data_IF_834814467968
#
_entry.id   IF_834814467968
#
_cell.length_a   1.000
_cell.length_b   1.000
_cell.length_c   1.000
_cell.angle_alpha   90.00
_cell.angle_beta   90.00
_cell.angle_gamma   90.00
#
_symmetry.space_group_name_H-M   'P 1'
#
loop_
_entity.id
_entity.type
_entity.pdbx_description
1 polymer ?
#
# COMPACT_ATOMS: atom_id res chain seq x y z
N UNK A 1 -15.85 -2.69 -1.17
CA UNK A 1 -15.20 -2.51 -0.19
C UNK A 1 -13.62 -3.18 -0.22
N UNK A 2 -12.50 -2.30 0.92
CA UNK A 2 -11.29 -2.65 0.16
C UNK A 2 -10.67 -4.05 1.22
N UNK A 3 -9.69 -4.48 0.64
CA UNK A 3 -9.55 -5.66 1.81
C UNK A 3 -8.03 -4.71 2.54
N UNK A 4 -8.17 -5.78 3.59
CA UNK A 4 -6.67 -5.10 4.49
C UNK A 4 -5.58 -5.27 3.84
N UNK A 5 -5.47 -5.71 3.07
CA UNK A 5 -3.74 -5.39 2.62
C UNK A 5 -3.94 -4.59 1.83
N UNK A 6 -4.88 -4.15 1.02
CA UNK A 6 -5.32 -3.01 0.16
C UNK A 6 -4.96 -1.62 0.83
N UNK A 7 -5.34 -1.69 2.03
CA UNK A 7 -5.55 -0.47 2.43
C UNK A 7 -3.79 0.32 3.67
N UNK A 8 -3.52 -1.10 3.90
CA UNK A 8 -2.10 -1.19 4.36
C UNK A 8 -1.16 -0.97 2.85
N UNK A 9 -0.92 -1.59 2.34
CA UNK A 9 -0.41 -0.76 0.77
C UNK A 9 -0.38 0.44 0.56
N UNK A 10 -1.45 1.26 0.57
CA UNK A 10 -1.72 2.25 -0.06
C UNK A 10 -1.45 3.49 1.45
N UNK A 11 -1.78 2.81 2.59
CA UNK A 11 -0.96 3.37 4.22
C UNK A 11 0.83 3.88 3.87
N UNK A 12 1.21 2.52 3.61
CA UNK A 12 2.63 2.55 3.32
C UNK A 12 2.67 3.46 2.27
N UNK A 13 2.19 3.40 0.95
CA UNK A 13 2.50 4.23 -0.02
C UNK A 13 2.77 5.40 0.36
N UNK A 14 1.41 6.14 1.65
CA UNK A 14 0.90 7.98 1.72
C UNK A 14 2.05 8.10 2.69
N UNK A 15 2.90 7.04 3.59
CA UNK A 15 4.17 7.49 3.89
C UNK A 15 5.37 7.42 2.98
N UNK A 16 5.68 8.81 2.62
CA UNK A 16 6.64 8.90 1.75
C UNK A 16 8.49 8.25 1.79
N UNK A 17 8.28 8.26 3.17
CA UNK A 17 9.31 8.13 3.76
C UNK A 17 10.02 6.92 3.84
N UNK A 18 8.60 5.71 3.56
CA UNK A 18 8.53 4.33 3.49
C UNK A 18 9.33 4.03 1.67
N UNK A 19 8.84 4.46 1.04
CA UNK A 19 9.01 4.20 -0.46
C UNK A 19 10.19 5.10 -0.84
N UNK A 20 10.41 5.85 -0.30
CA UNK A 20 11.55 7.35 -1.07
C UNK A 20 12.00 7.38 -2.41
N UNK A 21 12.99 7.54 -2.88
CA UNK A 21 13.62 7.87 -4.32
C UNK A 21 13.32 6.90 -5.28
N UNK A 22 12.62 5.46 -4.85
CA UNK A 22 11.90 4.94 -5.94
C UNK A 22 10.47 4.69 -6.29
N UNK A 23 10.07 5.56 -5.99
CA UNK A 23 8.87 5.98 -6.44
C UNK A 23 7.78 5.15 -7.31
N UNK A 24 6.97 4.67 -6.96
CA UNK A 24 5.87 3.73 -7.96
C UNK A 24 6.08 2.51 -8.40
N UNK A 25 7.09 1.81 -8.22
CA UNK A 25 7.76 0.45 -8.77
C UNK A 25 6.96 -0.35 -8.01
N UNK A 26 6.08 -1.24 -8.67
CA UNK A 26 5.12 -2.06 -8.40
C UNK A 26 6.00 -3.10 -7.55
N UNK A 27 7.37 -3.97 -7.92
CA UNK A 27 7.74 -4.84 -7.07
C UNK A 27 8.51 -4.01 -5.55
N UNK A 28 8.92 -2.66 -5.83
CA UNK A 28 9.45 -2.31 -4.16
C UNK A 28 8.15 -1.87 -3.59
N UNK A 29 7.33 -1.28 -4.29
CA UNK A 29 5.60 -1.60 -3.10
C UNK A 29 5.04 -2.66 -2.78
N UNK A 30 5.04 -3.66 -3.35
CA UNK A 30 5.09 -5.17 -3.09
C UNK A 30 6.67 -5.75 -1.88
N UNK A 31 7.27 -5.38 -2.21
CA UNK A 31 8.40 -5.23 -1.22
C UNK A 31 8.76 -4.86 0.14
N UNK A 32 8.06 -3.18 0.46
CA UNK A 32 8.28 -2.83 1.40
C UNK A 32 6.85 -2.29 1.97
N UNK A 33 5.91 -2.40 1.30
CA UNK A 33 4.13 -2.19 1.97
C UNK A 33 3.20 -3.31 1.97
N UNK A 34 3.84 -4.64 1.39
CA UNK A 34 3.03 -5.88 2.12
C UNK A 34 4.02 -6.90 3.14
N UNK A 35 3.27 -6.98 3.98
CA UNK A 35 3.86 -7.31 5.23
C UNK A 35 4.07 -8.92 5.39
N UNK A 36 5.55 -9.34 5.96
CA UNK A 36 6.55 -10.67 5.33
C UNK A 36 5.11 -12.23 5.37
N UNK A 37 4.67 -11.62 6.55
CA UNK A 37 3.52 -12.90 6.71
C UNK A 37 2.43 -12.88 5.81
N UNK A 38 2.53 -11.88 5.31
CA UNK A 38 1.21 -12.09 4.06
C UNK A 38 1.62 -12.40 2.81
N UNK A 39 3.15 -12.26 2.38
CA UNK A 39 3.91 -12.67 1.48
C UNK A 39 4.04 -13.88 1.28
N UNK A 40 4.26 -14.81 2.59
CA UNK A 40 4.63 -16.30 3.08
C UNK A 40 3.21 -16.97 2.26
N UNK A 41 1.83 -16.27 3.17
CA UNK A 41 0.71 -17.16 2.69
C UNK A 41 0.01 -16.77 1.74
N UNK A 42 0.46 -15.70 0.69
CA UNK A 42 -0.33 -15.16 -0.41
C UNK A 42 0.65 -14.98 -1.43
N UNK A 43 -0.17 -15.66 -2.76
CA UNK A 43 0.78 -15.13 -4.02
C UNK A 43 0.65 -13.75 -4.24
N UNK A 44 1.97 -13.14 -4.57
CA UNK A 44 2.25 -12.07 -5.11
C UNK A 44 1.43 -11.78 -6.12
N UNK A 45 0.87 -12.50 -7.03
CA UNK A 45 0.03 -12.25 -8.22
C UNK A 45 -1.07 -11.51 -7.88
N UNK A 46 -2.03 -12.38 -6.57
CA UNK A 46 -2.72 -11.80 -6.34
C UNK A 46 -3.17 -10.23 -5.98
N UNK A 47 -1.84 -9.79 -5.17
CA UNK A 47 -1.50 -8.78 -4.39
C UNK A 47 -1.45 -7.16 -5.64
N UNK A 48 -0.42 -7.98 -7.13
CA UNK A 48 -0.48 -6.91 -7.86
C UNK A 48 -2.29 -6.50 -8.59
N UNK A 49 -2.49 -8.04 -8.90
CA UNK A 49 -4.31 -7.90 -8.91
C UNK A 49 -4.91 -6.79 -8.52
N UNK A 50 -4.95 -6.77 -7.05
CA UNK A 50 -5.32 -6.38 -5.88
C UNK A 50 -5.16 -3.83 -6.60
N UNK A 51 -3.93 -3.89 -6.56
CA UNK A 51 -3.11 -2.85 -7.08
C UNK A 51 -3.87 -1.65 -8.31
N UNK A 52 -3.61 -3.27 -9.13
CA UNK A 52 -4.71 -3.04 -10.70
C UNK A 52 -6.10 -2.59 -10.56
N UNK A 53 -6.76 -3.30 -9.10
CA UNK A 53 -8.21 -3.02 -9.22
C UNK A 53 -8.03 -1.65 -8.47
N UNK A 54 -7.29 -1.25 -7.99
CA UNK A 54 -7.17 0.19 -6.56
C UNK A 54 -7.14 1.50 -7.97
N UNK A 55 -5.99 1.07 -8.75
CA UNK A 55 -5.98 2.14 -10.28
C UNK A 55 -7.23 1.95 -11.09
N UNK A 56 -7.85 1.02 -11.30
CA UNK A 56 -9.00 1.06 -12.15
C UNK A 56 -9.99 1.62 -11.57
N UNK A 57 -10.51 1.15 -9.96
CA UNK A 57 -11.20 2.06 -9.22
C UNK A 57 -10.81 3.61 -8.62
N UNK A 58 -9.65 4.07 -9.24
CA UNK A 58 -9.16 5.61 -9.12
C UNK A 58 -8.46 6.12 -7.55
N UNK A 59 -8.23 5.17 -6.89
CA UNK A 59 -7.74 5.23 -5.74
C UNK A 59 -5.73 5.15 -5.88
N UNK A 60 -5.15 4.81 -7.17
CA UNK A 60 -4.24 4.78 -7.55
C UNK A 60 -3.91 5.12 -9.25
N UNK A 61 -3.08 5.99 -9.00
CA UNK A 61 -2.37 5.75 -10.43
C UNK A 61 -1.41 5.21 -11.00
N UNK A 62 -1.67 4.53 -12.13
CA UNK A 62 -0.45 3.81 -12.90
C UNK A 62 0.25 4.93 -13.80
N UNK A 63 1.43 4.27 -13.84
CA UNK A 63 2.32 5.34 -14.40
C UNK A 63 3.20 4.96 -15.34
N UNK A 64 2.94 5.36 -16.53
CA UNK A 64 3.50 5.06 -17.73
C UNK A 64 5.37 4.83 -17.68
N UNK A 65 6.16 3.83 -18.27
CA UNK A 65 7.11 4.20 -17.75
C UNK A 65 7.52 2.31 -18.44
N UNK A 66 9.07 2.41 -18.20
CA UNK A 66 9.78 0.71 -18.73
C UNK A 66 9.38 -0.17 -17.16
N UNK A 67 9.05 0.20 -16.62
CA UNK A 67 8.68 -0.70 -15.38
C UNK A 67 6.70 -0.09 -14.91
N UNK A 68 6.28 -1.21 -14.34
CA UNK A 68 4.71 -0.84 -13.46
C UNK A 68 4.89 -0.20 -12.64
N UNK A 69 4.33 1.17 -12.46
CA UNK A 69 4.27 1.94 -11.14
C UNK A 69 2.80 2.73 -10.55
N UNK A 70 3.12 2.74 -9.85
CA UNK A 70 1.77 3.24 -8.92
C UNK A 70 1.87 4.32 -8.68
N UNK A 71 1.01 5.20 -8.00
CA UNK A 71 0.98 6.55 -7.04
C UNK A 71 -0.63 6.89 -6.13
N UNK A 72 -0.33 7.12 -4.91
CA UNK A 72 -1.47 7.52 -4.51
C UNK A 72 -2.48 8.55 -5.62
N UNK A 73 -3.68 8.96 -5.50
CA UNK A 73 -4.54 9.48 -6.36
C UNK A 73 -5.20 10.13 -5.08
N UNK A 74 -5.58 11.83 -5.30
CA UNK A 74 -6.34 12.86 -4.11
C UNK A 74 -7.12 11.84 -3.59
N UNK A 75 -7.84 10.74 -4.03
CA UNK A 75 -9.12 10.04 -3.37
C UNK A 75 -8.14 9.13 -2.45
N UNK A 76 -7.73 8.52 -2.87
CA UNK A 76 -6.63 7.21 -1.84
C UNK A 76 -5.56 7.92 -0.91
N UNK A 77 -5.10 9.13 -1.34
CA UNK A 77 -5.04 10.10 -0.18
C UNK A 77 -5.89 9.92 1.12
N UNK A 78 -7.21 10.83 0.67
CA UNK A 78 -8.09 10.97 1.56
C UNK A 78 -9.01 9.77 2.65
N UNK A 79 -8.82 8.38 0.92
CA UNK A 79 -9.17 6.95 1.89
C UNK A 79 -8.36 7.03 3.06
N UNK A 80 -6.69 7.24 2.84
CA UNK A 80 -5.76 6.60 3.84
C UNK A 80 -6.15 7.78 4.94
N UNK A 81 -6.22 8.99 4.73
CA UNK A 81 -6.11 9.69 5.89
C UNK A 81 -7.36 9.52 6.78
N UNK A 82 -8.62 9.28 6.37
CA UNK A 82 -9.80 9.16 7.17
C UNK A 82 -9.48 7.71 7.77
N UNK A 83 -9.05 6.63 7.28
CA UNK A 83 -8.36 5.20 7.97
C UNK A 83 -7.08 5.13 8.86
N UNK A 84 -6.24 6.38 8.66
CA UNK A 84 -5.14 6.46 9.79
C UNK A 84 -5.54 7.48 10.70
N UNK A 85 -6.78 8.37 10.50
CA UNK A 85 -7.04 9.66 11.35
C UNK A 85 -7.68 8.67 12.94
N UNK A 86 -6.84 9.11 13.61
CA UNK A 86 -6.77 9.02 15.17
C UNK A 86 -5.67 7.58 15.43
N UNK A 87 -4.56 7.44 14.62
CA UNK A 87 -4.24 6.73 14.64
C UNK A 87 -2.80 7.20 14.76
N UNK A 88 -2.08 6.93 15.99
CA UNK A 88 -0.55 7.62 16.26
C UNK A 88 0.08 6.82 15.20
N UNK A 89 1.36 7.44 14.81
CA UNK A 89 2.70 6.55 13.81
C UNK A 89 2.90 5.24 14.73
N UNK A 90 3.24 5.06 16.04
CA UNK A 90 3.11 4.28 16.95
C UNK A 90 2.20 3.38 17.32
N UNK A 91 0.94 3.71 16.97
CA UNK A 91 -0.23 2.59 17.36
C UNK A 91 -0.18 2.02 16.11
N UNK A 92 0.15 2.00 14.85
CA UNK A 92 0.50 1.56 13.66
C UNK A 92 1.43 -0.25 13.90
N UNK A 93 2.75 1.12 14.46
CA UNK A 93 3.78 -0.41 14.76
C UNK A 93 3.60 -1.34 15.92
N UNK A 94 2.90 -1.12 17.19
CA UNK A 94 2.11 -1.74 18.15
C UNK A 94 1.15 -2.78 17.68
N UNK A 95 0.34 -2.70 16.85
CA UNK A 95 0.00 -3.43 15.87
C UNK A 95 0.79 -4.55 15.43
N UNK A 96 1.74 -4.74 15.22
CA UNK A 96 2.68 -5.89 14.87
C UNK A 96 3.71 -6.57 15.88
N UNK A 97 3.63 -5.92 17.34
CA UNK A 97 4.14 -6.67 18.57
C UNK A 97 3.15 -6.97 19.41
N UNK A 98 1.74 -6.53 19.79
CA UNK A 98 0.68 -7.26 20.16
C UNK A 98 0.44 -8.85 19.56
N UNK A 99 0.59 -9.06 18.17
CA UNK A 99 -0.05 -9.94 16.88
C UNK A 99 0.38 -11.26 17.09
N UNK A 100 1.31 -11.71 17.95
CA UNK A 100 2.39 -12.99 18.51
C UNK A 100 3.42 -12.72 20.13
#
# INVERSE_FOLDING_TARGET
MFSKIDLIIMACMYREDRIGKHHGNIENILKFCVPKEYRDRHRMSKVKKGMRRLASRGYLILKQGRFEAFALTIEGVRVVERWIDGWSLDQINDAEEQGQ
#
